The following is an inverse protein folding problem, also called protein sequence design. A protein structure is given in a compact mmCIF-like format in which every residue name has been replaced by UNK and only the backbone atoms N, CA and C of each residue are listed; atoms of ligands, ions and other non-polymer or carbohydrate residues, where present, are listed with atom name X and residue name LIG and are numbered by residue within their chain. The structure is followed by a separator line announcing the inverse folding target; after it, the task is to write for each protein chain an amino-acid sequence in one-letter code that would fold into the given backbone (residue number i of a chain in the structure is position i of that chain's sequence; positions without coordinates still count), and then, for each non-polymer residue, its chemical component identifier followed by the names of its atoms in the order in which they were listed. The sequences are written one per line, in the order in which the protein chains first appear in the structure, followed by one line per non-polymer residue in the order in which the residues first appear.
data_IF_793957170536
#
_entry.id   IF_793957170536
#
_cell.length_a   1.000
_cell.length_b   1.000
_cell.length_c   1.000
_cell.angle_alpha   90.00
_cell.angle_beta   90.00
_cell.angle_gamma   90.00
#
_symmetry.space_group_name_H-M   'P 1'
#
loop_
_entity.id
_entity.type
_entity.pdbx_description
1 polymer ?
#
# COMPACT_ATOMS: atom_id res chain seq x y z
N UNK A 1 -0.20 25.49 20.42
CA UNK A 1 -0.18 24.23 20.06
C UNK A 1 -0.17 23.95 18.62
N UNK A 2 0.83 23.16 17.89
CA UNK A 2 0.84 23.22 16.98
C UNK A 2 0.11 21.53 16.08
N UNK A 3 -1.54 22.32 15.83
CA UNK A 3 -2.32 21.05 14.77
C UNK A 3 -1.57 20.25 13.86
N UNK A 4 -0.63 21.52 12.88
CA UNK A 4 -0.50 20.61 11.77
C UNK A 4 0.49 19.96 11.64
N UNK A 5 1.18 19.08 12.73
CA UNK A 5 2.01 17.97 12.70
C UNK A 5 1.38 16.83 13.00
N UNK A 6 -0.28 17.10 13.24
CA UNK A 6 -0.98 15.98 13.13
C UNK A 6 -2.30 15.22 12.09
N UNK A 7 -2.27 16.29 10.91
CA UNK A 7 -2.99 16.40 9.58
C UNK A 7 -2.10 15.93 8.46
N UNK A 8 -2.44 14.44 7.98
CA UNK A 8 -1.64 13.85 6.74
C UNK A 8 -0.93 14.32 5.72
N UNK A 9 0.33 15.14 6.39
CA UNK A 9 1.36 15.17 5.27
C UNK A 9 2.23 14.28 5.79
N UNK A 10 2.96 13.25 4.30
CA UNK A 10 3.66 12.78 4.43
C UNK A 10 4.97 13.08 4.81
N UNK A 11 5.46 12.13 5.92
CA UNK A 11 6.02 12.30 6.81
C UNK A 11 7.75 11.29 6.28
N UNK A 12 8.63 12.17 5.82
CA UNK A 12 9.90 11.89 4.98
C UNK A 12 10.88 10.63 6.06
N UNK A 13 10.35 11.11 7.42
CA UNK A 13 11.33 10.63 7.91
C UNK A 13 10.59 8.98 8.81
N UNK A 14 9.34 8.69 8.15
CA UNK A 14 8.91 7.39 8.17
C UNK A 14 8.63 6.52 6.89
N UNK A 15 8.99 7.06 5.80
CA UNK A 15 9.81 6.45 4.47
C UNK A 15 11.42 6.21 4.64
N UNK A 16 11.83 6.10 5.65
CA UNK A 16 13.39 5.72 5.76
C UNK A 16 13.90 4.66 5.30
N UNK A 17 12.90 4.01 4.44
CA UNK A 17 13.90 3.06 3.27
C UNK A 17 15.02 4.27 2.33
N UNK A 18 16.08 4.18 3.27
CA UNK A 18 16.97 4.85 1.74
C UNK A 18 16.95 4.08 0.69
N UNK A 19 17.49 5.30 -0.37
CA UNK A 19 17.37 4.29 -2.19
C UNK A 19 16.80 4.58 -3.01
N UNK A 20 14.84 4.57 -1.89
CA UNK A 20 13.86 4.22 -3.25
C UNK A 20 13.77 5.27 -4.54
N UNK A 21 13.62 7.14 -3.89
CA UNK A 21 13.22 8.04 -4.87
C UNK A 21 14.10 9.00 -4.60
N UNK A 22 15.51 8.80 -5.61
CA UNK A 22 16.37 10.18 -5.04
C UNK A 22 15.96 11.22 -5.63
N UNK A 23 14.81 11.52 -6.21
CA UNK A 23 14.46 12.65 -6.51
C UNK A 23 13.26 13.06 -5.96
N UNK A 24 12.80 12.22 -5.17
CA UNK A 24 11.63 13.23 -4.73
C UNK A 24 10.37 12.86 -5.86
N UNK A 25 10.28 12.07 -6.72
CA UNK A 25 8.90 12.17 -7.40
C UNK A 25 8.01 11.29 -7.13
N UNK A 26 7.75 10.23 -6.59
CA UNK A 26 7.36 9.10 -5.86
C UNK A 26 6.17 10.41 -5.25
N UNK A 27 6.47 11.12 -4.57
CA UNK A 27 5.34 11.72 -3.66
C UNK A 27 4.82 12.35 -4.21
N UNK A 28 4.90 12.95 -5.51
CA UNK A 28 3.88 13.90 -6.50
C UNK A 28 3.34 12.55 -6.99
N UNK A 29 3.38 11.60 -7.87
CA UNK A 29 3.06 10.75 -8.36
C UNK A 29 1.91 10.27 -7.11
N UNK A 30 2.16 10.00 -6.21
CA UNK A 30 1.18 9.15 -5.18
C UNK A 30 0.35 10.25 -4.70
N UNK A 31 0.42 11.82 -4.98
CA UNK A 31 -0.68 12.59 -4.22
C UNK A 31 -2.04 12.69 -5.42
N UNK A 32 -1.84 12.24 -6.90
CA UNK A 32 -2.67 11.74 -7.60
C UNK A 32 -3.46 10.41 -7.36
N UNK A 33 -2.27 9.63 -7.85
CA UNK A 33 -3.13 8.26 -7.77
C UNK A 33 -3.90 8.09 -6.02
N UNK A 34 -3.19 8.76 -5.25
CA UNK A 34 -4.00 8.82 -3.90
C UNK A 34 -5.53 8.95 -3.97
N UNK A 35 -5.73 10.30 -4.89
CA UNK A 35 -7.04 11.26 -5.56
C UNK A 35 -7.83 9.99 -6.41
N UNK A 36 -7.54 9.40 -7.20
CA UNK A 36 -7.94 8.34 -8.09
C UNK A 36 -8.33 7.19 -6.73
N UNK A 37 -7.54 6.63 -6.05
CA UNK A 37 -7.68 5.36 -5.73
C UNK A 37 -8.57 5.52 -4.19
N UNK A 38 -8.46 6.80 -3.80
CA UNK A 38 -9.19 7.30 -2.33
C UNK A 38 -8.39 6.78 -1.42
N UNK A 39 -7.22 6.55 -1.48
CA UNK A 39 -6.33 5.77 -0.09
C UNK A 39 -6.93 4.59 -0.36
N UNK A 40 -7.84 3.48 -0.83
CA UNK A 40 -8.08 2.37 -0.90
C UNK A 40 -7.33 0.99 -1.35
N UNK A 41 -6.07 1.45 -2.27
CA UNK A 41 -4.86 0.32 -2.29
C UNK A 41 -3.90 1.14 -2.15
N UNK A 42 -2.73 0.59 -2.00
CA UNK A 42 -1.46 0.94 -1.46
C UNK A 42 -0.31 -0.38 -1.99
N UNK A 43 0.71 0.30 -1.69
CA UNK A 43 2.09 -0.81 -2.38
C UNK A 43 1.61 -1.87 -1.25
N UNK A 44 1.48 -1.93 -0.14
CA UNK A 44 1.10 -2.55 1.34
C UNK A 44 0.39 -3.38 1.18
N UNK A 45 -1.13 -2.91 0.98
CA UNK A 45 -2.52 -3.56 0.85
C UNK A 45 -3.19 -3.74 -0.41
N UNK A 46 -3.18 -4.58 -1.14
CA UNK A 46 -3.63 -4.71 -2.36
C UNK A 46 -3.97 -6.29 -2.22
N UNK A 47 -3.96 -7.15 -1.50
CA UNK A 47 -4.77 -8.24 -1.31
C UNK A 47 -5.97 -8.69 -0.58
N UNK A 48 -6.85 -9.13 -1.85
CA UNK A 48 -8.40 -9.49 -1.14
C UNK A 48 -8.40 -10.14 -0.03
N UNK A 49 -7.45 -10.98 -0.08
CA UNK A 49 -7.86 -11.98 0.66
C UNK A 49 -7.09 -10.85 2.41
N UNK A 50 -6.39 -10.71 2.54
CA UNK A 50 -5.49 -9.96 3.68
C UNK A 50 -6.93 -8.72 3.73
N UNK A 51 -7.41 -7.82 2.86
CA UNK A 51 -8.74 -7.39 3.47
C UNK A 51 -9.54 -7.89 4.19
N UNK A 52 -10.08 -8.85 3.33
CA UNK A 52 -10.74 -9.87 4.22
C UNK A 52 -11.00 -10.41 5.45
N UNK A 53 -9.49 -10.99 5.59
CA UNK A 53 -8.99 -11.31 7.15
C UNK A 53 -8.79 -10.25 7.88
N UNK A 54 -8.68 -9.25 7.76
CA UNK A 54 -8.31 -7.60 8.24
C UNK A 54 -9.58 -7.38 9.12
N UNK A 55 -11.03 -7.33 7.88
CA UNK A 55 -12.32 -6.97 8.31
C UNK A 55 -13.06 -8.27 9.51
N UNK A 56 -12.98 -9.26 9.58
CA UNK A 56 -12.87 -11.08 9.82
C UNK A 56 -12.76 -10.33 11.41
N UNK A 57 -11.11 -10.28 11.37
CA UNK A 57 -10.61 -10.54 13.25
C UNK A 57 -11.45 -8.77 14.14
N UNK A 58 -11.27 -7.77 13.11
CA UNK A 58 -12.10 -6.29 13.23
C UNK A 58 -13.41 -6.95 13.81
N UNK A 59 -14.06 -7.38 12.96
CA UNK A 59 -15.83 -8.19 13.43
C UNK A 59 -15.55 -8.83 14.98
N UNK A 60 -14.62 -9.50 14.82
CA UNK A 60 -14.62 -9.93 16.44
C UNK A 60 -14.41 -9.20 17.32
N UNK A 61 -13.54 -8.50 17.05
CA UNK A 61 -13.00 -7.23 18.39
C UNK A 61 -14.39 -6.72 18.48
N UNK A 62 -14.83 -6.03 17.78
CA UNK A 62 -16.31 -5.20 17.54
C UNK A 62 -17.40 -6.07 18.76
N UNK A 63 -17.34 -6.80 18.01
CA UNK A 63 -18.83 -8.78 18.73
C UNK A 63 -17.44 -8.51 20.08
N UNK A 64 -16.65 -8.63 20.72
CA UNK A 64 -16.06 -8.92 22.19
C UNK A 64 -16.38 -7.39 22.87
N UNK A 65 -15.87 -6.61 22.18
CA UNK A 65 -15.97 -4.79 22.86
C UNK A 65 -17.38 -4.60 22.98
N UNK A 66 -18.48 -4.86 22.49
CA UNK A 66 -19.90 -4.69 22.56
C UNK A 66 -20.51 -5.38 23.56
N UNK A 67 -19.84 -6.57 24.03
CA UNK A 67 -20.50 -7.51 25.12
C UNK A 67 -20.28 -7.13 26.39
N UNK A 68 -20.66 -6.37 27.08
CA UNK A 68 -20.37 -5.47 28.03
C UNK A 68 -20.22 -6.71 29.61
N UNK A 69 -21.34 -7.54 29.46
CA UNK A 69 -21.01 -9.00 30.48
C UNK A 69 -19.84 -9.56 30.20
N UNK A 70 -18.72 -9.45 29.27
CA UNK A 70 -17.59 -10.27 29.21
C UNK A 70 -16.90 -9.14 29.53
N UNK A 71 -15.94 -9.31 30.65
CA UNK A 71 -14.92 -8.99 31.29
C UNK A 71 -13.54 -9.61 31.47
N UNK A 72 -12.42 -9.52 31.54
CA UNK A 72 -11.08 -9.99 31.63
C UNK A 72 -10.81 -10.45 32.96
N UNK A 73 -10.69 -11.96 33.27
CA UNK A 73 -10.87 -12.34 34.00
C UNK A 73 -8.99 -13.06 34.52
N UNK A 74 -8.82 -13.51 35.72
CA UNK A 74 -7.62 -14.51 36.46
C UNK A 74 -6.31 -13.59 35.60
N UNK A 75 -5.39 -14.32 34.66
CA UNK A 75 -3.95 -14.21 33.82
C UNK A 75 -4.63 -13.10 33.10
N UNK A 76 -5.44 -12.79 32.26
CA UNK A 76 -6.29 -12.09 31.28
C UNK A 76 -6.15 -10.66 32.25
N UNK A 77 -7.13 -10.77 33.24
CA UNK A 77 -7.13 -9.39 33.96
C UNK A 77 -5.81 -8.94 34.54
N UNK A 78 -4.96 -9.87 34.97
CA UNK A 78 -3.27 -9.02 35.37
C UNK A 78 -2.36 -9.18 34.04
N UNK A 79 -2.69 -8.81 33.13
CA UNK A 79 -2.31 -8.85 31.84
C UNK A 79 -2.97 -7.06 31.37
N UNK A 80 -3.97 -7.22 30.73
CA UNK A 80 -5.46 -6.21 30.42
C UNK A 80 -6.27 -6.18 31.27
N UNK A 81 -6.04 -5.13 32.21
CA UNK A 81 -7.26 -4.93 33.35
C UNK A 81 -8.57 -4.55 32.85
N UNK A 82 -8.74 -3.78 31.52
CA UNK A 82 -9.98 -3.47 31.01
C UNK A 82 -9.80 -4.60 29.39
N UNK A 83 -10.61 -4.37 28.33
CA UNK A 83 -10.71 -5.24 27.10
C UNK A 83 -10.89 -3.76 26.06
N UNK A 84 -11.39 -2.73 26.84
CA UNK A 84 -11.16 -1.88 25.85
C UNK A 84 -9.71 -0.71 25.78
N UNK A 85 -8.68 -1.75 26.67
CA UNK A 85 -7.04 -1.43 26.50
C UNK A 85 -6.73 -1.32 25.29
N UNK A 86 -5.90 -0.35 24.13
CA UNK A 86 -5.48 -0.59 23.33
C UNK A 86 -4.46 -1.56 23.29
N UNK A 87 -3.84 -2.08 24.11
CA UNK A 87 -2.79 -2.98 24.23
C UNK A 87 -3.27 -4.62 23.92
N UNK A 88 -4.84 -4.77 24.92
CA UNK A 88 -5.70 -5.75 24.82
C UNK A 88 -5.95 -6.09 23.24
N UNK A 89 -6.14 -5.12 22.43
CA UNK A 89 -6.40 -5.10 20.79
C UNK A 89 -5.27 -5.33 19.93
N UNK A 90 -4.46 -5.03 20.54
CA UNK A 90 -3.24 -4.90 20.05
C UNK A 90 -2.59 -6.99 19.99
N UNK A 91 -2.56 -6.97 21.21
CA UNK A 91 -2.55 -8.76 21.63
C UNK A 91 -3.93 -9.08 20.57
N UNK A 92 -4.90 -9.21 20.86
CA UNK A 92 -5.69 -10.09 20.34
C UNK A 92 -5.57 -9.96 18.21
N UNK A 93 -5.52 -9.10 18.14
CA UNK A 93 -4.92 -8.86 16.91
C UNK A 93 -3.69 -9.92 15.82
N UNK A 94 -2.61 -9.59 17.21
CA UNK A 94 -1.33 -10.42 16.45
C UNK A 94 -1.81 -11.92 16.71
N UNK A 95 -2.74 -12.26 17.79
CA UNK A 95 -2.66 -13.72 18.70
C UNK A 95 -3.62 -14.07 16.93
N UNK A 96 -4.61 -13.78 16.61
CA UNK A 96 -5.52 -13.95 15.43
C UNK A 96 -4.44 -14.33 13.85
N UNK A 97 -4.03 -13.29 13.68
CA UNK A 97 -3.19 -13.41 12.66
C UNK A 97 -1.81 -14.49 13.01
N UNK A 98 -1.25 -14.39 13.98
CA UNK A 98 -0.78 -16.02 14.42
C UNK A 98 -1.03 -17.00 14.29
N UNK A 99 -2.12 -17.05 14.70
CA UNK A 99 -3.28 -18.45 14.31
C UNK A 99 -3.50 -18.76 13.07
N UNK A 100 -3.54 -17.38 12.36
CA UNK A 100 -4.24 -17.74 10.40
C UNK A 100 -2.69 -17.96 9.94
N UNK A 101 -1.96 -17.69 10.26
CA UNK A 101 -0.51 -17.85 9.40
C UNK A 101 -0.04 -19.52 10.16
N UNK A 102 -0.07 -19.72 10.99
CA UNK A 102 0.28 -21.36 11.19
C UNK A 102 -1.22 -22.07 10.83
N UNK A 103 -2.04 -21.87 10.71
CA UNK A 103 -3.61 -22.35 10.28
C UNK A 103 -3.02 -22.56 8.74
N UNK A 104 -2.15 -21.87 7.69
CA UNK A 104 -1.76 -22.33 6.76
C UNK A 104 -0.66 -23.17 6.51
N UNK A 105 0.61 -22.26 7.56
CA UNK A 105 1.97 -23.81 6.89
C UNK A 105 1.08 -25.25 7.65
N UNK A 106 0.48 -25.21 8.34
CA UNK A 106 0.17 -26.64 8.49
C UNK A 106 -1.28 -26.91 7.86
N UNK A 107 -1.48 -26.70 6.73
CA UNK A 107 -2.63 -26.63 5.88
C UNK A 107 -1.52 -26.66 4.21
N UNK A 108 -0.16 -26.44 4.18
CA UNK A 108 0.27 -26.44 2.75
C UNK A 108 0.49 -27.18 1.83
N UNK A 109 0.58 -28.14 2.35
CA UNK A 109 0.39 -29.83 2.12
C UNK A 109 -0.72 -29.97 1.28
N UNK A 110 -2.02 -29.15 1.74
CA UNK A 110 -3.91 -29.30 1.11
C UNK A 110 -4.07 -28.65 0.22
N UNK A 111 -3.19 -27.49 -0.52
CA UNK A 111 -2.48 -26.89 -1.69
C UNK A 111 -3.30 -25.84 -1.28
N UNK A 112 -2.89 -24.67 0.35
CA UNK A 112 -3.28 -23.16 0.12
C UNK A 112 -2.28 -22.70 -0.34
N UNK A 113 -2.60 -21.53 -0.88
CA UNK A 113 -1.56 -20.07 -1.53
C UNK A 113 -0.71 -19.53 -0.43
N UNK A 114 0.96 -19.77 -0.09
CA UNK A 114 1.15 -18.62 1.26
C UNK A 114 1.70 -17.30 0.68
N UNK A 115 1.97 -17.51 -0.50
CA UNK A 115 2.48 -15.69 -1.13
C UNK A 115 1.44 -14.93 -0.80
N UNK A 116 1.70 -14.08 -0.13
CA UNK A 116 1.36 -12.63 0.37
C UNK A 116 0.16 -12.94 1.74
N UNK A 117 0.53 -14.28 2.60
CA UNK A 117 0.41 -14.39 3.96
C UNK A 117 1.64 -13.68 4.58
N UNK A 118 1.58 -12.29 5.43
CA UNK A 118 2.66 -11.56 6.05
C UNK A 118 3.08 -12.80 7.14
N UNK A 119 4.32 -12.55 7.19
CA UNK A 119 5.60 -13.25 8.44
C UNK A 119 5.26 -15.05 8.13
N UNK A 120 5.41 -15.31 6.77
CA UNK A 120 5.35 -16.36 6.65
C UNK A 120 6.66 -17.01 6.90
N UNK A 121 7.42 -16.65 6.28
CA UNK A 121 9.13 -16.62 6.60
C UNK A 121 9.68 -17.80 7.84
N UNK A 122 9.04 -16.78 8.65
CA UNK A 122 9.65 -16.39 10.85
C UNK A 122 9.00 -17.27 10.93
N UNK A 123 7.49 -17.28 10.50
CA UNK A 123 6.39 -18.39 10.93
C UNK A 123 6.86 -19.91 10.47
N UNK A 124 7.76 -20.11 9.18
CA UNK A 124 8.17 -21.24 8.71
C UNK A 124 9.28 -21.84 9.86
N UNK A 125 9.54 -21.10 9.87
CA UNK A 125 11.30 -21.18 10.72
C UNK A 125 10.91 -22.42 11.75
N UNK A 126 10.52 -21.11 12.48
CA UNK A 126 10.02 -21.07 14.14
C UNK A 126 8.61 -22.76 13.75
N UNK A 127 8.18 -23.01 12.83
CA UNK A 127 7.20 -24.16 12.99
C UNK A 127 8.62 -24.94 12.89
N UNK A 128 9.08 -25.14 11.96
CA UNK A 128 10.02 -26.19 12.21
C UNK A 128 11.30 -26.84 13.11
N UNK A 129 11.35 -25.75 14.03
CA UNK A 129 12.39 -26.15 14.99
C UNK A 129 11.38 -25.96 16.21
N UNK A 130 10.49 -25.60 15.94
CA UNK A 130 9.07 -26.47 17.14
C UNK A 130 8.68 -27.95 17.16
N UNK A 131 9.31 -28.58 15.87
CA UNK A 131 8.67 -30.11 15.37
C UNK A 131 6.81 -29.62 15.05
N UNK A 132 6.55 -28.68 14.71
CA UNK A 132 5.20 -28.44 13.86
C UNK A 132 4.56 -28.17 15.29
N UNK A 133 4.97 -27.71 16.37
CA UNK A 133 4.20 -27.56 17.73
C UNK A 133 4.78 -25.78 18.09
N UNK A 134 4.61 -24.79 17.62
CA UNK A 134 5.49 -23.64 17.95
C UNK A 134 4.31 -23.33 18.86
N UNK A 135 5.14 -22.32 20.21
CA UNK A 135 4.35 -22.14 21.20
C UNK A 135 3.58 -20.74 20.45
N UNK A 136 2.32 -19.90 20.74
CA UNK A 136 1.54 -18.82 20.62
C UNK A 136 0.98 -18.06 22.13
N UNK A 137 2.28 -17.23 22.50
CA UNK A 137 1.76 -15.84 23.54
C UNK A 137 0.98 -14.47 23.33
N UNK A 138 0.01 -15.05 24.23
CA UNK A 138 -1.03 -14.10 23.87
C UNK A 138 -0.37 -12.94 24.74
N UNK A 139 0.01 -11.84 23.75
CA UNK A 139 0.60 -10.73 24.02
C UNK A 139 0.62 -9.56 22.86
N UNK A 140 1.23 -8.23 23.24
CA UNK A 140 1.36 -7.31 22.36
C UNK A 140 3.10 -6.92 22.21
N UNK A 141 3.77 -7.77 22.73
CA UNK A 141 5.24 -7.30 23.05
C UNK A 141 5.62 -8.54 21.54
N UNK A 142 7.11 -8.19 21.56
CA UNK A 142 7.71 -8.98 20.42
C UNK A 142 7.81 -10.21 20.67
N UNK A 143 7.78 -10.75 21.78
CA UNK A 143 7.80 -12.33 22.24
C UNK A 143 6.57 -12.94 21.98
N UNK A 144 5.25 -12.34 21.29
CA UNK A 144 3.86 -12.48 20.49
C UNK A 144 3.89 -12.34 19.08
N UNK A 145 5.11 -11.90 18.60
CA UNK A 145 5.44 -11.29 17.37
C UNK A 145 6.09 -12.24 16.87
N UNK A 146 5.46 -12.81 15.47
CA UNK A 146 6.44 -13.70 14.32
C UNK A 146 6.87 -12.47 13.26
N UNK A 147 6.34 -11.74 13.42
CA UNK A 147 6.89 -10.69 11.97
C UNK A 147 7.43 -9.12 13.24
N UNK A 148 8.32 -8.85 12.88
CA UNK A 148 8.86 -8.07 13.64
C UNK A 148 8.19 -6.78 13.64
N UNK A 149 7.45 -6.08 14.49
CA UNK A 149 6.72 -4.98 14.58
C UNK A 149 5.44 -5.47 13.34
N UNK A 150 4.77 -6.42 14.17
CA UNK A 150 3.66 -6.83 13.44
C UNK A 150 2.74 -6.23 13.33
N UNK A 151 2.49 -4.76 14.82
CA UNK A 151 1.39 -4.06 14.64
C UNK A 151 1.17 -3.17 13.55
N UNK A 152 2.10 -2.74 12.76
CA UNK A 152 2.63 -1.81 11.63
C UNK A 152 2.87 -2.56 10.42
N UNK A 153 3.51 -4.03 10.28
CA UNK A 153 4.11 -4.47 9.10
C UNK A 153 2.83 -5.84 8.84
N UNK A 154 2.27 -6.08 9.86
CA UNK A 154 1.50 -7.40 9.73
C UNK A 154 0.09 -7.03 9.09
N UNK A 155 -1.13 -7.82 8.71
CA UNK A 155 -1.97 -7.58 8.14
C UNK A 155 -3.24 -6.43 9.00
N UNK A 156 -2.69 -6.18 10.38
CA UNK A 156 -3.65 -5.13 10.49
C UNK A 156 -2.88 -3.82 10.68
N UNK A 157 -1.69 -3.54 10.57
CA UNK A 157 -0.90 -2.84 10.39
C UNK A 157 -1.24 -1.95 8.58
N UNK A 158 -0.77 -3.04 7.61
CA UNK A 158 -0.70 -2.89 6.75
C UNK A 158 -2.56 -2.15 5.98
N UNK A 159 -3.34 -2.82 6.56
CA UNK A 159 -4.40 -2.44 5.97
C UNK A 159 -5.64 -1.26 6.79
N UNK A 160 -4.43 -1.19 7.93
CA UNK A 160 -5.35 0.02 8.99
C UNK A 160 -5.77 1.25 8.72
N UNK A 161 -5.07 1.99 7.31
CA UNK A 161 -5.37 3.18 6.88
C UNK A 161 -6.30 2.91 5.79
N UNK A 162 -6.52 1.86 4.98
CA UNK A 162 -7.84 2.22 4.18
C UNK A 162 -8.95 1.47 5.25
N UNK A 163 -8.72 1.00 6.09
CA UNK A 163 -9.94 0.04 6.69
C UNK A 163 -10.91 2.03 7.73
N UNK A 164 -9.55 2.43 8.31
CA UNK A 164 -9.92 3.73 8.61
C UNK A 164 -10.89 4.86 7.70
N UNK A 165 -10.07 5.13 6.59
CA UNK A 165 -10.76 5.59 5.26
C UNK A 165 -12.08 5.04 5.03
N UNK A 166 -11.76 3.83 5.33
CA UNK A 166 -13.30 3.09 4.84
C UNK A 166 -14.91 3.01 6.37
N UNK A 167 -13.96 4.27 7.32
CA UNK A 167 -15.17 4.11 8.77
C UNK A 167 -15.60 2.82 8.96
N UNK A 168 -14.39 1.75 9.22
CA UNK A 168 -14.96 0.54 9.97
C UNK A 168 -14.49 0.80 11.52
N UNK A 169 -13.55 1.80 11.80
CA UNK A 169 -12.62 2.42 13.17
C UNK A 169 -12.21 3.62 12.63
N UNK A 170 -11.98 3.82 14.21
CA UNK A 170 -11.06 5.41 13.98
C UNK A 170 -9.22 4.50 14.35
N UNK A 171 -8.31 5.45 14.30
CA UNK A 171 -7.05 5.69 14.69
C UNK A 171 -6.87 4.55 15.63
N UNK A 172 -7.60 4.92 17.06
CA UNK A 172 -7.86 4.33 18.22
C UNK A 172 -8.11 2.66 18.63
N UNK A 173 -9.45 2.54 16.96
CA UNK A 173 -9.88 1.34 16.89
C UNK A 173 -11.20 1.57 17.84
N UNK A 174 -11.97 2.83 17.94
CA UNK A 174 -13.61 2.70 18.07
C UNK A 174 -14.23 1.93 16.96
N UNK A 175 -14.94 1.16 17.32
CA UNK A 175 -15.84 0.67 16.65
C UNK A 175 -17.35 1.04 16.58
N UNK A 176 -18.17 1.72 17.55
CA UNK A 176 -19.07 2.13 17.45
C UNK A 176 -19.56 3.77 17.41
N UNK A 177 -18.61 4.31 16.48
CA UNK A 177 -18.70 5.74 16.05
C UNK A 177 -19.93 5.62 15.19
N UNK A 178 -20.70 7.02 15.30
CA UNK A 178 -22.00 7.01 14.82
C UNK A 178 -22.05 6.35 13.16
N UNK A 179 -21.02 7.38 12.54
CA UNK A 179 -21.01 7.22 11.03
C UNK A 179 -20.02 5.53 10.32
N UNK A 180 -19.89 4.75 11.54
CA UNK A 180 -19.62 3.77 11.30
C UNK A 180 -20.40 2.28 11.28
N UNK A 181 -22.11 2.92 11.46
CA UNK A 181 -23.24 2.11 11.92
C UNK A 181 -23.43 1.32 10.76
N UNK A 182 -23.68 1.76 9.41
CA UNK A 182 -24.38 1.62 8.38
C UNK A 182 -23.09 0.66 7.57
N UNK A 183 -21.47 1.15 7.92
CA UNK A 183 -20.75 0.06 7.45
C UNK A 183 -20.70 -1.16 7.92
N UNK A 184 -20.18 -1.31 9.68
CA UNK A 184 -20.55 -2.35 10.10
C UNK A 184 -21.82 -3.29 9.69
N UNK A 185 -23.18 -2.33 9.37
CA UNK A 185 -24.50 -3.55 9.32
C UNK A 185 -24.13 -4.56 7.67
N UNK A 186 -23.30 -4.20 6.58
CA UNK A 186 -23.10 -4.26 5.64
C UNK A 186 -22.34 -5.55 6.39
N UNK A 187 -21.05 -5.08 6.64
CA UNK A 187 -20.09 -6.24 6.94
C UNK A 187 -20.27 -7.40 7.89
N UNK A 188 -21.24 -7.10 8.52
CA UNK A 188 -22.25 -7.91 9.22
C UNK A 188 -23.27 -8.95 8.69
N UNK A 189 -23.45 -8.26 7.59
CA UNK A 189 -24.88 -8.89 6.38
C UNK A 189 -23.79 -9.72 5.70
N UNK A 190 -23.04 -9.44 5.34
CA UNK A 190 -21.83 -10.26 4.50
C UNK A 190 -21.14 -11.18 5.24
N UNK A 191 -20.16 -10.87 6.45
CA UNK A 191 -20.01 -12.36 7.41
C UNK A 191 -20.88 -13.36 7.29
N UNK A 192 -22.19 -12.80 7.63
CA UNK A 192 -23.53 -13.88 8.20
C UNK A 192 -23.75 -14.57 6.30
N UNK A 193 -23.56 -14.33 5.90
CA UNK A 193 -24.04 -14.52 4.49
C UNK A 193 -23.30 -15.43 4.21
N UNK A 194 -21.27 -15.62 4.03
CA UNK A 194 -20.78 -16.29 3.47
C UNK A 194 -20.63 -17.74 4.77
N UNK A 195 -21.12 -18.86 4.68
CA UNK A 195 -20.56 -19.50 5.41
C UNK A 195 -19.32 -20.14 6.36
N UNK A 196 -18.38 -19.59 5.04
CA UNK A 196 -17.04 -20.00 5.83
C UNK A 196 -16.23 -18.94 7.27
N UNK A 197 -17.07 -17.83 6.84
CA UNK A 197 -16.47 -16.66 7.17
C UNK A 197 -17.76 -16.75 8.62
N UNK A 198 -18.89 -16.99 8.78
CA UNK A 198 -19.50 -16.72 9.64
C UNK A 198 -19.03 -18.31 10.88
N UNK A 199 -19.04 -19.20 10.20
CA UNK A 199 -17.82 -20.06 10.95
C UNK A 199 -16.57 -19.72 11.53
N UNK A 200 -16.33 -19.31 10.83
CA UNK A 200 -14.51 -18.80 11.53
C UNK A 200 -15.07 -17.85 12.65
N UNK A 201 -15.62 -16.80 12.33
CA UNK A 201 -16.24 -15.62 12.96
C UNK A 201 -16.30 -16.21 14.38
N UNK A 202 -17.43 -17.39 14.47
CA UNK A 202 -17.81 -17.99 15.85
C UNK A 202 -16.67 -18.90 16.55
N UNK A 203 -16.27 -19.04 15.81
CA UNK A 203 -14.80 -20.00 16.45
C UNK A 203 -13.65 -19.37 17.03
N UNK A 204 -13.52 -18.09 16.43
CA UNK A 204 -12.55 -16.72 16.82
C UNK A 204 -13.27 -16.33 18.57
N UNK A 205 -14.39 -15.74 18.11
CA UNK A 205 -15.14 -15.29 19.22
C UNK A 205 -15.07 -16.29 20.17
N UNK A 206 -15.35 -17.32 20.56
CA UNK A 206 -15.58 -18.45 20.97
C UNK A 206 -14.24 -18.82 21.94
N UNK A 207 -13.09 -18.90 21.27
CA UNK A 207 -11.67 -18.96 21.41
C UNK A 207 -11.18 -17.67 22.23
N UNK A 208 -11.30 -16.68 21.92
CA UNK A 208 -10.67 -15.44 22.57
C UNK A 208 -11.59 -15.14 23.55
N UNK A 209 -13.20 -15.28 23.83
CA UNK A 209 -13.74 -15.31 24.73
C UNK A 209 -13.08 -16.14 25.84
N UNK A 210 -13.28 -17.70 25.80
CA UNK A 210 -12.36 -18.83 26.76
C UNK A 210 -10.81 -17.97 27.11
N UNK A 211 -10.13 -17.62 26.39
CA UNK A 211 -8.23 -16.99 26.63
C UNK A 211 -8.95 -16.09 27.73
N UNK A 212 -9.93 -15.06 27.45
CA UNK A 212 -10.06 -13.85 28.39
C UNK A 212 -10.51 -14.69 29.70
N UNK A 213 -10.80 -15.50 29.82
CA UNK A 213 -11.41 -16.12 31.41
C UNK A 213 -10.37 -16.98 31.95
N UNK A 214 -8.78 -17.07 31.46
CA UNK A 214 -8.00 -17.90 31.77
C UNK A 214 -7.26 -17.72 33.49
N UNK A 215 -6.93 -18.78 34.36
CA UNK A 215 -6.83 -17.78 35.19
C UNK A 215 -4.98 -18.12 36.00
N UNK A 216 -4.16 -19.03 34.78
CA UNK A 216 -3.00 -19.02 35.07
C UNK A 216 -2.40 -18.62 33.90
N UNK A 217 -1.07 -17.70 34.11
CA UNK A 217 -0.10 -17.06 33.05
C UNK A 217 0.58 -18.06 31.96
N UNK A 218 0.55 -19.35 32.49
CA UNK A 218 0.87 -20.18 30.97
C UNK A 218 -0.25 -20.52 30.08
N UNK A 219 -1.48 -20.54 30.60
CA UNK A 219 -2.70 -20.46 30.02
C UNK A 219 -2.72 -19.96 28.53
N UNK A 220 -2.04 -18.45 29.00
CA UNK A 220 -2.24 -17.49 27.26
C UNK A 220 -0.57 -17.83 26.75
N UNK A 221 0.30 -18.73 27.49
CA UNK A 221 1.46 -19.08 26.21
C UNK A 221 1.05 -20.94 25.81
N UNK A 222 -0.03 -20.23 24.63
CA UNK A 222 -0.31 -22.02 24.22
C UNK A 222 0.36 -22.56 23.41
N UNK A 223 0.43 -23.84 23.39
CA UNK A 223 1.12 -24.86 22.15
C UNK A 223 0.12 -24.76 21.08
N UNK A 224 0.67 -25.12 20.45
CA UNK A 224 0.00 -24.50 18.62
C UNK A 224 -1.35 -25.85 19.11
N UNK A 225 -0.91 -26.97 19.02
CA UNK A 225 -2.18 -28.28 19.25
C UNK A 225 -2.83 -27.89 19.90
N UNK A 226 -2.88 -27.31 20.97
CA UNK A 226 -3.64 -26.84 21.92
C UNK A 226 -4.71 -25.58 21.18
N UNK A 227 -4.45 -25.00 19.95
CA UNK A 227 -5.55 -24.06 19.30
C UNK A 227 -6.59 -25.09 18.75
N UNK A 228 -8.08 -24.97 18.84
CA UNK A 228 -8.81 -25.71 18.49
C UNK A 228 -8.92 -26.17 17.02
N UNK A 229 -8.76 -27.51 17.00
CA UNK A 229 -9.06 -28.01 15.41
C UNK A 229 -9.92 -26.93 14.45
N UNK A 230 -11.34 -27.11 14.99
CA UNK A 230 -12.20 -26.28 14.23
C UNK A 230 -12.06 -24.86 14.05
N UNK A 231 -10.76 -24.01 14.75
CA UNK A 231 -10.69 -22.74 14.43
C UNK A 231 -9.90 -22.87 13.33
N UNK A 232 -8.39 -24.01 13.17
CA UNK A 232 -7.41 -23.76 12.26
C UNK A 232 -7.83 -24.34 11.31
N UNK A 233 -9.18 -25.36 10.91
CA UNK A 233 -10.05 -25.55 9.46
C UNK A 233 -10.48 -24.67 9.23
N UNK A 234 -11.17 -24.05 9.90
CA UNK A 234 -12.36 -22.49 9.25
C UNK A 234 -11.47 -21.44 8.87
N UNK A 235 -9.78 -20.99 9.47
CA UNK A 235 -8.84 -20.38 8.85
C UNK A 235 -8.77 -20.93 7.49
N UNK A 236 -8.31 -21.59 7.32
CA UNK A 236 -7.60 -22.84 5.97
C UNK A 236 -9.03 -22.62 4.51
N UNK A 237 -10.35 -22.81 5.41
CA UNK A 237 -11.54 -22.98 4.67
C UNK A 237 -11.64 -21.41 3.94
N UNK A 238 -11.65 -20.57 5.20
CA UNK A 238 -12.13 -19.03 4.51
C UNK A 238 -11.08 -18.22 3.67
N UNK A 239 -10.11 -18.54 3.45
CA UNK A 239 -8.94 -17.99 3.28
C UNK A 239 -7.68 -18.68 2.83
N UNK A 240 -7.91 -19.81 1.88
CA UNK A 240 -7.43 -20.77 1.00
C UNK A 240 -5.98 -20.20 0.12
N UNK A 241 -6.74 -19.46 -0.52
CA UNK A 241 -6.07 -18.46 -1.28
C UNK A 241 -7.05 -16.82 -1.92
N UNK A 242 -6.07 -16.07 -2.95
CA UNK A 242 -6.82 -14.72 -3.12
C UNK A 242 -8.52 -15.30 -3.75
N UNK A 243 -8.00 -15.98 -5.04
CA UNK A 243 -9.47 -16.58 -5.88
C UNK A 243 -10.68 -17.16 -5.14
N UNK A 244 -10.43 -17.86 -4.27
CA UNK A 244 -11.33 -18.35 -3.45
C UNK A 244 -11.90 -17.58 -2.73
N UNK A 245 -11.01 -16.23 -2.00
CA UNK A 245 -11.21 -14.92 -1.35
C UNK A 245 -12.47 -14.13 -2.00
N UNK A 246 -12.01 -14.00 -3.57
CA UNK A 246 -12.46 -13.38 -4.31
C UNK A 246 -13.91 -13.82 -4.76
N UNK A 247 -14.24 -15.24 -5.33
CA UNK A 247 -15.57 -15.52 -5.50
C UNK A 247 -16.35 -15.06 -5.04
N UNK A 248 -16.55 -14.99 -3.26
CA UNK A 248 -17.51 -15.02 -2.23
C UNK A 248 -17.22 -13.54 -2.02
N UNK A 249 -16.14 -12.30 -2.37
CA UNK A 249 -15.84 -11.23 -1.58
C UNK A 249 -16.45 -9.98 -2.42
N UNK A 250 -15.82 -10.49 -3.57
CA UNK A 250 -16.10 -9.58 -4.55
C UNK A 250 -16.52 -8.04 -4.44
N UNK A 251 -18.34 -8.30 -5.01
CA UNK A 251 -19.11 -7.62 -4.99
C UNK A 251 -18.86 -6.69 -3.49
N UNK A 252 -18.88 -7.27 -2.51
CA UNK A 252 -18.80 -6.65 -1.36
C UNK A 252 -17.40 -5.26 -1.04
N UNK A 253 -16.58 -5.98 -1.40
CA UNK A 253 -15.03 -5.13 -1.81
C UNK A 253 -15.46 -4.24 -2.74
N UNK A 254 -15.85 -4.40 -3.65
CA UNK A 254 -16.21 -3.74 -5.01
C UNK A 254 -17.30 -2.38 -4.34
N UNK A 255 -17.98 -2.94 -3.82
CA UNK A 255 -19.59 -1.66 -3.22
C UNK A 255 -18.62 -0.94 -2.23
N UNK A 256 -17.36 -1.31 -1.36
CA UNK A 256 -17.44 -0.76 0.19
C UNK A 256 -15.76 -0.05 -0.29
N UNK A 257 -15.08 -0.54 -1.28
CA UNK A 257 -13.84 0.52 -1.47
C UNK A 257 -14.36 1.38 -3.02
N UNK A 258 -15.55 1.31 -3.72
CA UNK A 258 -15.65 1.88 -4.85
C UNK A 258 -14.82 2.29 -5.99
N UNK A 259 -13.97 0.85 -5.83
CA UNK A 259 -12.65 0.79 -7.01
C UNK A 259 -13.73 0.55 -8.61
N UNK A 260 -14.72 0.33 -8.16
CA UNK A 260 -15.58 -0.02 -10.03
C UNK A 260 -15.91 1.36 -10.08
N UNK A 261 -16.02 2.34 -9.40
CA UNK A 261 -16.87 3.64 -9.99
C UNK A 261 -15.50 4.92 -9.92
N UNK A 262 -15.95 6.24 -10.28
CA UNK A 262 -15.27 7.21 -10.62
C UNK A 262 -14.06 6.72 -11.66
N UNK A 263 -12.94 7.50 -11.33
CA UNK A 263 -11.88 7.63 -11.97
C UNK A 263 -10.93 6.15 -11.94
N UNK A 264 -11.05 5.42 -10.74
CA UNK A 264 -10.69 3.90 -10.39
C UNK A 264 -11.50 3.02 -11.07
N UNK A 265 -12.93 3.49 -11.33
CA UNK A 265 -13.67 2.92 -11.95
C UNK A 265 -13.71 2.98 -13.50
N UNK A 266 -12.95 3.91 -14.04
CA UNK A 266 -12.64 4.07 -15.43
C UNK A 266 -11.31 2.87 -15.48
N UNK A 267 -10.33 3.05 -15.01
CA UNK A 267 -9.30 2.17 -14.89
C UNK A 267 -9.51 0.47 -14.70
N UNK A 268 -10.77 0.15 -13.37
CA UNK A 268 -11.20 -0.70 -13.69
C UNK A 268 -11.86 -1.56 -14.86
N UNK A 269 -12.51 -0.91 -15.14
CA UNK A 269 -13.00 -1.00 -16.64
C UNK A 269 -12.16 -1.12 -18.00
N UNK A 270 -11.05 -0.25 -18.17
CA UNK A 270 -9.87 -0.90 -19.25
C UNK A 270 -8.98 -1.94 -18.27
N UNK A 271 -9.43 -2.34 -17.16
CA UNK A 271 -8.10 -3.49 -16.81
C UNK A 271 -9.31 -4.88 -16.89
N UNK A 272 -10.60 -4.85 -17.15
CA UNK A 272 -11.38 -6.08 -17.11
C UNK A 272 -11.28 -6.10 -18.79
N UNK A 273 -10.87 -5.03 -19.46
CA UNK A 273 -10.80 -5.83 -20.86
C UNK A 273 -9.93 -5.80 -21.50
N UNK A 274 -8.61 -5.63 -20.86
CA UNK A 274 -7.39 -5.97 -20.67
C UNK A 274 -7.56 -7.77 -20.25
N UNK A 275 -8.03 -8.20 -19.02
CA UNK A 275 -8.11 -9.26 -19.00
C UNK A 275 -8.91 -10.16 -19.73
N UNK A 276 -9.64 -9.71 -20.41
CA UNK A 276 -10.45 -10.50 -21.54
C UNK A 276 -9.50 -11.37 -22.91
N UNK A 277 -8.37 -9.89 -23.02
CA UNK A 277 -7.91 -9.54 -24.73
C UNK A 277 -6.25 -10.65 -24.05
N UNK A 278 -6.66 -11.17 -23.02
CA UNK A 278 -5.20 -11.97 -22.42
C UNK A 278 -3.83 -10.79 -22.97
N UNK A 279 -4.19 -9.31 -22.51
CA UNK A 279 -2.84 -8.82 -23.77
C UNK A 279 -2.33 -7.73 -22.84
N UNK A 280 -1.31 -7.79 -21.77
CA UNK A 280 -0.94 -6.97 -20.57
C UNK A 280 -0.50 -5.23 -21.79
N UNK A 281 -1.71 -4.31 -21.43
CA UNK A 281 -1.58 -2.87 -21.79
C UNK A 281 -0.30 -2.31 -21.14
N UNK A 282 0.59 -0.98 -21.40
CA UNK A 282 1.26 0.12 -20.99
C UNK A 282 0.49 0.46 -19.92
N UNK A 283 1.22 1.08 -18.85
CA UNK A 283 0.47 1.91 -17.93
C UNK A 283 -0.16 2.92 -19.12
N UNK A 284 0.78 3.90 -19.71
CA UNK A 284 0.34 4.69 -20.87
C UNK A 284 -1.12 4.90 -21.36
N UNK A 285 -1.20 3.88 -21.68
CA UNK A 285 -2.50 2.93 -22.63
C UNK A 285 -3.22 2.83 -21.71
N UNK A 286 -3.01 2.22 -20.48
CA UNK A 286 -4.39 2.04 -19.60
C UNK A 286 -4.91 3.37 -19.02
N UNK A 287 -4.23 4.59 -18.64
CA UNK A 287 -4.81 5.87 -18.49
C UNK A 287 -5.38 6.70 -19.66
N UNK A 288 -4.85 6.09 -20.52
CA UNK A 288 -5.74 6.68 -22.31
C UNK A 288 -6.92 6.26 -22.04
N UNK A 289 -6.77 5.40 -22.40
CA UNK A 289 -8.24 4.34 -22.27
C UNK A 289 -9.29 4.69 -20.82
N UNK A 290 -8.70 4.55 -19.70
CA UNK A 290 -9.47 5.29 -19.40
C UNK A 290 -9.96 6.84 -18.81
N UNK A 291 -8.99 7.70 -19.82
CA UNK A 291 -10.12 8.79 -20.01
C UNK A 291 -11.09 8.72 -20.82
N UNK A 292 -10.86 7.94 -21.70
CA UNK A 292 -11.98 7.74 -22.83
C UNK A 292 -13.07 7.19 -22.14
N UNK A 293 -13.02 5.88 -21.38
CA UNK A 293 -13.80 5.72 -20.61
C UNK A 293 -14.36 6.89 -19.85
N UNK A 294 -14.03 7.34 -18.99
CA UNK A 294 -14.54 8.43 -18.17
C UNK A 294 -15.59 9.55 -18.87
N UNK A 295 -14.48 10.11 -20.17
CA UNK A 295 -15.73 10.94 -20.76
C UNK A 295 -17.22 10.06 -21.28
N UNK A 296 -17.26 9.06 -21.19
CA UNK A 296 -18.51 8.35 -21.50
C UNK A 296 -19.24 7.72 -20.53
N UNK A 297 -18.91 8.08 -19.05
CA UNK A 297 -19.61 7.66 -17.90
C UNK A 297 -20.19 9.00 -17.26
N UNK A 298 -21.79 8.93 -17.47
CA UNK A 298 -22.79 9.64 -17.10
C UNK A 298 -22.72 10.38 -15.85
N UNK A 299 -21.90 9.77 -14.51
CA UNK A 299 -22.44 9.68 -13.37
C UNK A 299 -20.70 10.17 -12.81
N UNK A 300 -19.99 10.20 -13.59
CA UNK A 300 -18.49 11.30 -12.78
C UNK A 300 -18.28 12.43 -12.45
N UNK A 301 -17.79 12.79 -11.53
CA UNK A 301 -17.31 13.51 -11.13
C UNK A 301 -16.32 14.43 -11.99
N UNK A 302 -16.74 16.06 -12.40
CA UNK A 302 -15.34 16.62 -12.75
C UNK A 302 -14.14 16.32 -12.33
N UNK A 303 -13.98 16.14 -10.72
CA UNK A 303 -12.91 16.18 -10.27
C UNK A 303 -12.30 14.71 -10.43
N UNK A 304 -13.06 13.97 -10.42
CA UNK A 304 -12.54 12.49 -11.05
C UNK A 304 -11.71 12.73 -11.97
N UNK A 305 -12.77 13.02 -13.09
CA UNK A 305 -12.31 13.44 -14.53
C UNK A 305 -10.63 13.88 -14.75
N UNK A 306 -10.44 14.92 -13.57
CA UNK A 306 -9.04 15.65 -14.32
C UNK A 306 -7.85 15.12 -13.25
N UNK A 307 -8.67 14.15 -12.38
CA UNK A 307 -7.50 13.21 -11.64
C UNK A 307 -6.61 12.31 -12.42
N UNK A 308 -7.64 11.67 -13.64
CA UNK A 308 -7.14 11.23 -14.60
C UNK A 308 -5.99 11.68 -15.89
N UNK A 309 -6.47 12.88 -15.24
CA UNK A 309 -5.88 13.76 -16.99
C UNK A 309 -4.45 14.77 -16.23
N UNK A 310 -4.41 14.72 -14.93
CA UNK A 310 -3.09 15.28 -14.12
C UNK A 310 -2.14 13.96 -14.85
N UNK A 311 -2.38 13.03 -14.37
CA UNK A 311 -1.47 12.24 -14.11
C UNK A 311 -1.13 11.77 -15.81
N UNK A 312 -1.91 12.00 -16.43
CA UNK A 312 -1.68 11.88 -18.15
C UNK A 312 -0.64 12.98 -18.66
N UNK A 313 -0.84 14.10 -17.74
CA UNK A 313 -0.41 15.01 -18.16
C UNK A 313 1.31 15.85 -17.74
N UNK A 314 1.46 15.40 -16.56
CA UNK A 314 2.32 14.91 -15.56
C UNK A 314 3.44 14.31 -16.12
N UNK A 315 3.63 13.33 -16.64
CA UNK A 315 4.08 11.64 -16.37
C UNK A 315 4.88 12.21 -17.31
N UNK A 316 5.26 12.51 -18.65
CA UNK A 316 6.05 13.07 -19.82
C UNK A 316 6.94 13.76 -19.07
N UNK A 317 6.72 14.75 -18.46
CA UNK A 317 7.87 15.68 -17.66
C UNK A 317 8.56 14.85 -16.44
N UNK A 318 7.96 14.27 -16.01
CA UNK A 318 8.50 13.76 -14.82
C UNK A 318 9.46 12.31 -15.10
N UNK A 319 9.01 11.50 -16.26
CA UNK A 319 9.29 11.02 -16.98
C UNK A 319 11.01 11.18 -17.82
N UNK A 320 10.86 12.40 -18.58
CA UNK A 320 12.06 13.29 -19.02
C UNK A 320 12.86 13.68 -17.62
N UNK A 321 12.57 14.19 -16.94
CA UNK A 321 13.23 14.66 -15.90
C UNK A 321 14.11 13.44 -14.86
N UNK A 322 13.13 12.08 -14.85
CA UNK A 322 13.89 10.82 -14.75
C UNK A 322 14.99 10.58 -15.35
N UNK A 323 15.15 10.61 -16.98
CA UNK A 323 15.70 10.16 -18.22
C UNK A 323 16.94 10.98 -18.11
N UNK A 324 17.02 12.13 -17.68
CA UNK A 324 18.07 12.91 -17.59
C UNK A 324 19.12 12.50 -16.06
N UNK A 325 18.54 12.47 -15.44
CA UNK A 325 18.70 12.47 -13.51
C UNK A 325 19.36 10.59 -14.21
N UNK A 326 18.57 9.81 -14.83
CA UNK A 326 19.19 8.20 -15.16
C UNK A 326 20.29 8.53 -15.96
N UNK A 327 20.31 9.44 -16.78
CA UNK A 327 21.89 9.84 -18.15
C UNK A 327 22.86 10.12 -16.83
N UNK A 328 22.82 10.55 -16.35
CA UNK A 328 23.69 11.48 -15.29
C UNK A 328 24.32 10.50 -14.32
N UNK A 329 23.60 9.38 -14.10
CA UNK A 329 23.86 7.60 -12.99
C UNK A 329 24.52 6.76 -14.18
N UNK A 330 24.42 7.03 -15.13
CA UNK A 330 24.85 5.93 -16.25
C UNK A 330 26.63 5.38 -16.02
N UNK A 331 27.23 6.52 -15.48
CA UNK A 331 28.81 6.16 -15.58
C UNK A 331 28.99 6.23 -14.07
N UNK A 332 30.35 5.71 -13.79
CA UNK A 332 30.70 6.38 -12.41
C UNK A 332 31.25 7.62 -12.83
N UNK A 333 32.23 8.15 -13.20
CA UNK A 333 32.23 9.61 -14.07
C UNK A 333 32.01 10.06 -15.45
N UNK A 334 31.31 11.28 -15.43
CA UNK A 334 31.33 12.00 -17.14
C UNK A 334 31.66 13.80 -17.08
N UNK A 335 31.73 14.09 -18.08
CA UNK A 335 31.61 15.28 -18.31
C UNK A 335 30.30 15.93 -18.36
N UNK A 336 30.14 17.16 -18.78
CA UNK A 336 28.88 17.95 -18.91
C UNK A 336 28.88 17.77 -20.22
N UNK A 337 29.64 17.76 -21.17
CA UNK A 337 29.85 17.78 -22.46
C UNK A 337 29.33 15.99 -23.24
N UNK A 338 30.02 14.95 -22.18
CA UNK A 338 29.79 13.83 -22.34
C UNK A 338 27.91 13.36 -22.03
N UNK A 339 27.44 13.92 -20.97
CA UNK A 339 26.19 14.24 -20.82
C UNK A 339 25.38 14.46 -22.01
N UNK A 340 26.04 15.76 -22.73
CA UNK A 340 25.05 16.35 -23.45
C UNK A 340 25.07 15.68 -25.01
N UNK A 341 26.34 15.10 -25.09
CA UNK A 341 25.74 13.84 -26.49
C UNK A 341 24.87 13.04 -26.07
N UNK A 342 24.91 12.55 -24.72
CA UNK A 342 23.64 11.47 -24.55
C UNK A 342 22.37 12.21 -24.52
N UNK A 343 22.36 13.16 -24.24
CA UNK A 343 21.06 13.43 -24.69
C UNK A 343 20.61 13.85 -25.83
N UNK A 344 21.72 14.48 -26.75
CA UNK A 344 21.37 14.59 -28.50
C UNK A 344 21.26 12.85 -28.64
N UNK A 345 21.75 11.84 -28.15
CA UNK A 345 21.59 10.55 -28.87
C UNK A 345 20.00 10.24 -28.47
N UNK A 346 19.42 10.47 -27.45
CA UNK A 346 17.87 10.48 -27.20
C UNK A 346 17.16 11.43 -28.16
N UNK A 347 17.61 11.71 -28.93
CA UNK A 347 16.40 12.84 -29.93
C UNK A 347 16.28 14.03 -28.84
N UNK A 348 16.51 14.61 -27.53
CA UNK A 348 16.56 15.60 -27.19
C UNK A 348 17.19 16.71 -27.07
N UNK A 349 16.60 17.70 -27.37
CA UNK A 349 17.19 19.06 -27.19
C UNK A 349 17.32 19.65 -25.73
N UNK A 350 17.72 20.75 -25.52
CA UNK A 350 17.27 22.06 -24.69
C UNK A 350 16.31 22.57 -24.30
N UNK A 351 15.21 22.50 -25.36
CA UNK A 351 13.63 23.04 -25.25
C UNK A 351 13.25 21.98 -25.19
N UNK A 352 13.24 20.83 -24.88
CA UNK A 352 11.91 19.65 -24.18
C UNK A 352 11.61 19.57 -23.20
N UNK A 353 12.68 19.86 -22.20
CA UNK A 353 12.07 20.03 -20.59
C UNK A 353 11.51 21.96 -21.03
N UNK A 354 12.14 22.65 -21.23
CA UNK A 354 10.92 23.86 -21.22
C UNK A 354 9.99 24.07 -21.73
N UNK A 355 9.58 23.46 -22.72
CA UNK A 355 8.32 22.74 -23.23
C UNK A 355 7.01 22.68 -22.57
N UNK A 356 8.05 21.32 -21.84
CA UNK A 356 7.00 20.86 -21.11
C UNK A 356 6.40 21.21 -19.95
N UNK A 357 7.55 21.87 -19.04
CA UNK A 357 7.38 23.07 -17.58
C UNK A 357 6.43 24.14 -18.38
N UNK A 358 6.44 25.23 -18.96
CA UNK A 358 5.65 26.22 -19.71
C UNK A 358 4.12 25.55 -20.04
N UNK A 359 3.89 24.18 -20.32
CA UNK A 359 2.60 23.92 -20.69
C UNK A 359 1.95 23.28 -19.36
N UNK A 360 2.72 22.67 -18.41
CA UNK A 360 2.00 22.65 -16.90
C UNK A 360 2.09 23.47 -16.34
N UNK A 361 2.69 24.63 -16.61
CA UNK A 361 3.05 25.74 -15.30
C UNK A 361 1.42 26.86 -16.00
N UNK A 362 1.26 26.70 -17.44
CA UNK A 362 -0.26 27.04 -17.41
C UNK A 362 -1.62 26.82 -16.97
N UNK A 363 -1.39 25.43 -16.23
CA UNK A 363 -2.41 24.24 -15.95
C UNK A 363 -2.40 24.52 -15.20
N UNK A 364 -3.53 25.73 -14.33
CA UNK A 364 -3.70 25.80 -12.66
C UNK A 364 -4.39 24.89 -11.73
N UNK A 365 -5.69 24.20 -12.38
CA UNK A 365 -5.80 23.03 -12.27
C UNK A 365 -4.76 21.71 -11.50
N UNK A 366 -4.36 21.57 -12.14
CA UNK A 366 -2.96 20.51 -12.17
C UNK A 366 -2.00 21.28 -10.75
N UNK A 367 -1.65 22.34 -10.51
CA UNK A 367 -0.75 22.51 -9.85
C UNK A 367 -1.88 22.95 -8.48
N UNK A 368 -2.87 23.33 -8.67
CA UNK A 368 -3.93 23.24 -7.73
C UNK A 368 -3.98 21.85 -6.54
N UNK A 369 -4.22 21.10 -7.52
CA UNK A 369 -4.19 19.29 -6.79
C UNK A 369 -3.32 18.96 -6.34
N UNK A 370 -2.37 19.56 -6.26
CA UNK A 370 -0.77 19.74 -5.43
C UNK A 370 -1.06 20.33 -4.25
N UNK A 371 -1.09 19.75 -3.27
CA UNK A 371 -0.72 20.94 -1.45
C UNK A 371 0.57 20.11 -0.84
N UNK A 372 1.02 20.76 -0.59
CA UNK A 372 2.41 20.85 0.72
C UNK A 372 3.73 19.92 -0.21
N UNK A 373 4.08 19.23 0.63
CA UNK A 373 5.30 18.52 0.01
C UNK A 373 5.36 18.67 -1.39
N UNK A 374 4.55 17.64 -1.97
CA UNK A 374 3.97 17.43 -3.52
C UNK A 374 3.93 18.43 -4.22
N UNK A 375 3.31 19.52 -4.13
CA UNK A 375 3.36 20.99 -4.75
C UNK A 375 4.95 21.77 -4.77
N UNK A 376 5.25 21.63 -3.52
CA UNK A 376 6.44 22.08 -3.63
C UNK A 376 7.56 21.48 -4.77
N UNK A 377 8.14 20.57 -4.24
CA UNK A 377 8.46 19.34 -4.95
C UNK A 377 8.65 19.43 -6.50
N UNK A 378 7.18 19.25 -6.70
CA UNK A 378 6.84 19.68 -8.13
C UNK A 378 7.53 21.07 -9.04
N UNK A 379 6.74 21.92 -8.13
CA UNK A 379 6.83 23.26 -8.48
C UNK A 379 8.87 23.52 -8.26
N UNK A 380 9.55 23.24 -7.73
CA UNK A 380 10.72 23.40 -7.49
C UNK A 380 11.25 22.27 -9.24
N UNK A 381 11.12 21.32 -9.09
CA UNK A 381 11.47 20.19 -10.81
C UNK A 381 10.62 21.31 -11.92
N UNK A 382 9.73 21.91 -11.65
CA UNK A 382 9.52 23.21 -12.54
C UNK A 382 10.06 23.98 -12.99
N UNK A 383 10.50 24.73 -12.07
CA UNK A 383 11.22 26.09 -12.04
C UNK A 383 13.13 25.49 -12.53
N UNK A 384 13.71 24.16 -12.11
CA UNK A 384 15.06 24.11 -12.70
C UNK A 384 14.64 23.68 -14.28
N UNK A 385 13.42 22.59 -14.66
CA UNK A 385 13.32 22.62 -15.82
C UNK A 385 13.23 23.78 -16.95
N UNK A 386 12.96 25.12 -16.27
CA UNK A 386 12.72 25.76 -17.26
C UNK A 386 14.15 27.04 -17.52
N UNK A 387 14.99 26.53 -17.19
CA UNK A 387 16.29 26.86 -17.49
C UNK A 387 16.27 27.11 -19.13
N UNK A 388 16.92 27.78 -19.99
CA UNK A 388 17.32 28.02 -20.81
C UNK A 388 18.50 26.82 -21.56
N UNK A 389 18.87 26.95 -21.36
CA UNK A 389 20.32 25.65 -21.25
C UNK A 389 20.52 24.75 -20.94
N UNK A 390 21.05 23.36 -21.97
CA UNK A 390 21.26 22.30 -20.66
C UNK A 390 21.49 21.98 -19.50
N UNK A 391 23.01 22.74 -19.88
CA UNK A 391 23.95 22.99 -18.57
C UNK A 391 23.25 23.51 -17.25
N UNK A 392 22.55 24.45 -17.47
CA UNK A 392 21.66 25.06 -16.15
C UNK A 392 20.84 24.02 -15.43
N UNK A 393 19.73 23.16 -16.73
CA UNK A 393 18.99 22.31 -16.29
C UNK A 393 19.78 21.21 -15.42
N UNK A 394 20.57 20.94 -15.89
CA UNK A 394 21.46 19.46 -15.23
C UNK A 394 22.17 20.14 -13.48
N UNK A 395 22.74 21.84 -13.99
CA UNK A 395 23.47 21.95 -12.62
C UNK A 395 22.18 22.30 -11.67
N UNK A 396 20.57 22.93 -11.74
CA UNK A 396 19.62 22.65 -11.23
C UNK A 396 19.14 21.40 -10.65
N UNK A 397 19.39 20.50 -11.71
CA UNK A 397 19.25 19.36 -11.00
C UNK A 397 19.72 18.91 -10.06
N UNK A 398 21.22 18.69 -10.21
CA UNK A 398 22.12 18.27 -9.07
C UNK A 398 21.77 18.86 -7.88
N UNK A 399 21.65 20.42 -7.88
CA UNK A 399 21.38 21.32 -6.87
C UNK A 399 19.90 20.90 -5.76
N UNK A 400 19.26 20.24 -7.12
CA UNK A 400 17.76 19.52 -5.75
C UNK A 400 17.90 18.73 -5.47
N UNK A 401 19.07 17.61 -6.00
CA UNK A 401 19.06 16.44 -5.53
C UNK A 401 19.92 16.56 -4.52
N UNK A 402 20.81 17.29 -4.05
CA UNK A 402 21.87 17.66 -3.25
C UNK A 402 20.85 18.37 -1.43
N UNK A 403 19.84 19.00 -2.21
CA UNK A 403 19.32 19.39 -1.10
C UNK A 403 18.00 18.48 -0.44
N UNK A 404 17.25 17.42 -1.35
CA UNK A 404 16.82 16.59 -1.37
C UNK A 404 17.66 15.43 -0.13
N UNK A 405 18.69 15.25 -0.59
CA UNK A 405 19.90 14.28 -0.23
C UNK A 405 19.85 14.62 1.59
N UNK A 406 20.48 15.91 1.06
CA UNK A 406 20.73 16.76 2.63
C UNK A 406 19.38 16.76 3.83
N UNK A 407 18.32 16.71 3.43
CA UNK A 407 17.08 16.95 4.06
C UNK A 407 16.76 15.55 4.72
N UNK A 408 17.13 14.50 3.97
CA UNK A 408 17.01 13.12 4.59
C UNK A 408 18.39 12.83 5.47
N UNK A 409 19.25 13.56 5.49
CA UNK A 409 20.46 13.37 6.19
C UNK A 409 21.27 12.20 5.50
N UNK A 410 21.24 12.04 4.10
CA UNK A 410 22.03 11.20 3.21
C UNK A 410 22.88 12.27 2.69
N UNK A 411 23.80 11.35 2.00
CA UNK A 411 24.79 12.12 0.70
C UNK A 411 24.56 12.05 -0.58
N UNK A 412 24.37 13.08 -1.30
CA UNK A 412 24.19 13.13 -2.55
C UNK A 412 25.16 12.37 -3.49
N UNK A 413 24.50 11.44 -4.28
CA UNK A 413 24.50 10.43 -5.43
C UNK A 413 25.34 10.95 -6.33
N UNK A 414 25.88 12.54 -6.64
CA UNK A 414 25.81 13.06 -7.55
C UNK A 414 26.68 14.28 -7.41
N UNK A 415 28.14 14.16 -7.22
CA UNK A 415 28.89 15.73 -7.26
C UNK A 415 29.40 16.08 -8.74
N UNK A 416 29.11 17.16 -8.86
CA UNK A 416 29.55 17.96 -9.74
C UNK A 416 30.85 19.15 -9.29
N UNK A 417 31.61 18.95 -9.89
CA UNK A 417 33.25 19.66 -9.62
C UNK A 417 33.39 19.87 -11.24
N UNK A 418 33.40 21.67 -11.17
CA UNK A 418 33.41 22.09 -12.54
C UNK A 418 32.75 21.30 -13.59
N UNK A 419 33.40 20.44 -14.41
CA UNK A 419 32.24 20.77 -15.49
C UNK A 419 32.25 18.89 -15.78
N UNK A 420 33.15 17.91 -14.52
CA UNK A 420 32.87 16.67 -14.12
C UNK A 420 31.73 16.45 -13.12
N UNK A 421 31.12 15.43 -13.62
CA UNK A 421 30.11 14.53 -12.45
C UNK A 421 30.44 13.31 -12.04
N UNK A 422 30.93 13.26 -11.16
CA UNK A 422 31.09 11.77 -10.21
C UNK A 422 29.94 10.77 -9.65
N UNK A 423 30.00 10.19 -9.72
CA UNK A 423 28.68 9.16 -8.77
C UNK A 423 29.25 8.49 -8.03
N UNK A 424 28.21 8.62 -6.40
CA UNK A 424 28.90 8.16 -5.75
C UNK A 424 28.54 6.48 -4.98
N UNK A 425 27.49 6.34 -6.26
CA UNK A 425 26.80 4.96 -5.78
C UNK A 425 26.81 4.07 -7.21
N UNK A 426 26.67 2.67 -7.25
CA UNK A 426 26.76 1.91 -8.59
C UNK A 426 26.13 2.72 -10.07
N UNK A 427 26.84 2.46 -10.82
CA UNK A 427 26.45 3.21 -12.15
C UNK A 427 24.71 2.55 -12.33
N UNK A 428 24.21 2.91 -13.28
CA UNK A 428 22.57 2.75 -13.56
C UNK A 428 22.84 1.79 -14.79
N UNK A 429 22.42 0.43 -15.26
CA UNK A 429 22.12 0.23 -16.25
C UNK A 429 20.88 0.73 -16.98
N UNK A 430 21.31 1.55 -18.02
CA UNK A 430 20.04 2.05 -18.68
C UNK A 430 19.44 1.13 -19.55
N UNK A 431 18.47 1.25 -19.61
CA UNK A 431 18.17 0.45 -20.93
C UNK A 431 18.35 1.18 -22.15
N UNK A 432 18.63 0.72 -23.30
CA UNK A 432 18.75 1.66 -24.49
C UNK A 432 17.69 1.82 -25.11
N UNK A 433 17.01 0.98 -24.82
CA UNK A 433 15.23 1.19 -25.83
C UNK A 433 14.59 2.26 -25.24
N UNK A 434 15.43 3.08 -24.08
CA UNK A 434 14.12 4.20 -23.00
C UNK A 434 14.25 5.34 -24.24
N UNK A 435 12.69 5.67 -24.14
CA UNK A 435 12.62 7.02 -24.60
C UNK A 435 12.08 7.92 -23.87
N UNK A 436 11.72 9.02 -24.50
CA UNK A 436 11.17 10.45 -23.71
C UNK A 436 9.64 9.96 -23.74
N UNK A 437 8.48 9.08 -23.89
CA UNK A 437 7.65 8.81 -23.95
C UNK A 437 7.52 7.62 -22.91
N UNK A 438 8.42 7.65 -22.86
CA UNK A 438 8.43 5.98 -21.65
C UNK A 438 7.72 6.16 -19.82
N UNK A 439 6.68 5.74 -19.85
CA UNK A 439 6.28 5.11 -18.44
C UNK A 439 6.84 5.32 -17.39
N UNK A 440 7.36 5.86 -16.72
CA UNK A 440 8.26 5.92 -15.05
C UNK A 440 7.96 5.10 -13.73
N UNK A 441 6.43 6.03 -13.60
CA UNK A 441 5.57 6.00 -12.67
C UNK A 441 4.64 5.21 -12.40
N UNK A 442 5.07 3.46 -12.29
CA UNK A 442 4.28 2.66 -11.93
C UNK A 442 3.66 2.32 -10.74
N UNK A 443 3.62 3.08 -9.76
CA UNK A 443 3.46 2.74 -8.10
C UNK A 443 2.12 2.04 -8.24
N UNK A 444 0.60 2.47 -8.98
CA UNK A 444 -0.63 2.15 -8.38
C UNK A 444 -1.41 0.64 -9.71
N UNK A 445 -0.28 0.66 -10.53
CA UNK A 445 -1.36 0.07 -11.45
C UNK A 445 -1.10 -1.22 -11.25
N UNK A 446 -0.24 -1.87 -11.04
CA UNK A 446 0.58 -3.34 -10.55
C UNK A 446 0.09 -3.35 -9.01
N UNK A 447 -0.09 -2.67 -8.57
CA UNK A 447 -0.95 -3.10 -6.74
C UNK A 447 -2.55 -3.23 -7.31
N UNK A 448 -3.15 -2.19 -8.28
CA UNK A 448 -4.59 -2.65 -8.38
C UNK A 448 -4.51 -4.21 -9.26
N UNK A 449 -4.00 -4.09 -9.98
CA UNK A 449 -3.55 -5.75 -10.98
C UNK A 449 -4.17 -6.61 -10.20
N UNK A 450 -2.82 -6.36 -9.23
CA UNK A 450 -2.86 -7.78 -8.23
C UNK A 450 -4.06 -7.89 -7.28
N UNK A 451 -4.38 -6.93 -6.74
CA UNK A 451 -5.87 -6.83 -6.08
C UNK A 451 -6.72 -7.36 -6.75
N UNK A 452 -7.53 -6.53 -8.08
CA UNK A 452 -7.98 -7.54 -9.16
C UNK A 452 -7.90 -8.82 -9.54
N UNK A 453 -7.17 -9.14 -9.79
CA UNK A 453 -6.84 -11.15 -9.44
C UNK A 453 -6.98 -11.38 -8.90
N UNK A 454 -7.13 -11.20 -8.00
CA UNK A 454 -7.34 -12.00 -6.56
C UNK A 454 -9.40 -11.74 -6.42
N UNK A 455 -9.91 -10.82 -6.54
CA UNK A 455 -10.94 -9.85 -6.68
C UNK A 455 -11.91 -10.84 -7.75
N UNK A 456 -11.49 -11.07 -8.87
CA UNK A 456 -12.44 -11.77 -10.07
C UNK A 456 -12.05 -13.27 -9.54
N UNK A 457 -11.76 -13.39 -8.73
CA UNK A 457 -11.53 -15.31 -8.44
C UNK A 457 -11.44 -16.17 -9.63
N UNK A 458 -11.63 -17.52 -9.52
CA UNK A 458 -11.55 -18.19 -10.41
C UNK A 458 -12.16 -18.17 -12.06
N UNK A 459 -13.21 -16.99 -11.79
CA UNK A 459 -13.88 -16.37 -12.90
C UNK A 459 -12.82 -15.73 -14.07
N UNK A 460 -12.53 -17.10 -14.72
CA UNK A 460 -12.43 -16.97 -16.31
C UNK A 460 -13.46 -16.73 -17.43
#
# INVERSE_FOLDING_TARGET
MHIEKFLTEYDDSLTGELNIDPLGQLVIWSSWGQSIFRSRITSIANDVRQYTLNLLHHSVMRQLMADEKLQTAGAMKKAYPKKQAREFTAACLIHLENIYIYSMIGAEKKGVMLTGVQGINKARLRWNTANNNPVLPFGHDGDSEILTNQLALGTNGRYKSPMINMQFFSTEYHYDLPDNKHVWQAAEAFINNVPALKKLRAQALAYLTSLMQVSYKRDLESAWDKVPPALKNAYVKAFRDPETVGDYSQEFWLQRTELNKNAAGAIYQVLKQERKVESKLSDAEVFSRAIRIAEKMPEIDEHERMALQHISRAEPFLALIDLMFSGLRRQSSQTLAEFSQFWHQHKLTAQDLPQLAAKLQQDKGLLASLIGTPARRFQQLLTLASAPELEEQVRGLLAYHQALMATRGQFPWLILEGDNISLQVPPLQLNAERTKSDWVNHYYLPQFRHLLRGLWGNAA
#
